data_IF_322351539375
#
_entry.id   IF_322351539375
#
_cell.length_a   1.000
_cell.length_b   1.000
_cell.length_c   1.000
_cell.angle_alpha   90.00
_cell.angle_beta   90.00
_cell.angle_gamma   90.00
#
_symmetry.space_group_name_H-M   'P 1'
#
loop_
_entity.id
_entity.type
_entity.pdbx_description
1 polymer ?
#
# COMPACT_ATOMS: atom_id res chain seq x y z
N UNK A 1 -0.24 -22.67 0.06
CA UNK A 1 -0.90 -22.44 -0.68
C UNK A 1 -2.20 -22.87 -0.23
N UNK A 2 -2.51 -24.22 -0.25
CA UNK A 2 -3.64 -25.04 0.35
C UNK A 2 -3.82 -24.38 2.01
N UNK A 3 -2.90 -24.49 2.85
CA UNK A 3 -2.89 -24.10 4.10
C UNK A 3 -3.82 -22.57 4.31
N UNK A 4 -3.01 -21.41 3.32
CA UNK A 4 -3.32 -19.98 3.36
C UNK A 4 -5.17 -20.71 2.43
N UNK A 5 -5.28 -21.00 2.04
CA UNK A 5 -6.60 -20.96 1.01
C UNK A 5 -7.61 -21.71 2.57
N UNK A 6 -7.22 -22.72 3.10
CA UNK A 6 -8.13 -23.43 4.12
C UNK A 6 -7.65 -22.55 5.37
N UNK A 7 -7.12 -21.99 5.80
CA UNK A 7 -6.98 -21.84 7.36
C UNK A 7 -6.49 -20.24 7.66
N UNK A 8 -6.67 -19.60 5.86
CA UNK A 8 -6.23 -18.17 6.34
C UNK A 8 -4.69 -17.67 7.12
N UNK A 9 -3.73 -18.97 7.29
CA UNK A 9 -2.63 -18.80 7.55
C UNK A 9 -1.39 -18.66 6.52
N UNK A 10 -0.26 -17.63 6.30
CA UNK A 10 0.37 -17.68 5.70
C UNK A 10 2.17 -18.50 6.16
N UNK A 11 2.61 -19.64 5.65
CA UNK A 11 3.99 -20.50 6.49
C UNK A 11 4.65 -18.99 6.62
N UNK A 12 5.65 -19.39 7.66
CA UNK A 12 6.65 -18.18 8.38
C UNK A 12 7.71 -17.89 7.16
N UNK A 13 8.03 -16.46 7.02
CA UNK A 13 8.94 -16.30 6.10
C UNK A 13 8.37 -16.05 4.66
N UNK A 14 6.97 -16.32 4.28
CA UNK A 14 6.48 -15.97 3.02
C UNK A 14 6.20 -14.68 3.19
N UNK A 15 6.05 -13.98 3.89
CA UNK A 15 5.94 -12.26 4.02
C UNK A 15 6.80 -11.73 4.39
N UNK A 16 8.06 -12.24 4.24
CA UNK A 16 8.97 -11.03 4.76
C UNK A 16 9.93 -10.37 3.68
N UNK A 17 10.06 -9.60 3.44
CA UNK A 17 10.75 -8.95 3.10
C UNK A 17 12.11 -7.87 2.72
N UNK A 18 13.11 -8.01 2.46
CA UNK A 18 14.50 -7.63 2.72
C UNK A 18 14.23 -5.99 1.93
N UNK A 19 15.33 -4.71 2.45
CA UNK A 19 14.97 -3.48 2.26
C UNK A 19 17.08 -3.77 1.74
N UNK A 20 17.17 -3.60 0.79
CA UNK A 20 18.56 -3.62 -0.18
C UNK A 20 18.97 -1.77 -0.18
N UNK A 21 20.14 -1.82 0.56
CA UNK A 21 20.56 0.09 0.28
C UNK A 21 21.50 -0.19 -0.84
N UNK A 22 20.73 1.01 -1.82
CA UNK A 22 21.83 1.10 -3.35
C UNK A 22 22.27 2.84 -3.22
N UNK A 23 23.38 2.64 -3.06
CA UNK A 23 24.19 3.57 -3.27
C UNK A 23 23.46 4.66 -4.39
N UNK A 24 23.25 5.92 -4.16
CA UNK A 24 23.23 6.97 -4.86
C UNK A 24 24.22 7.45 -5.62
N UNK A 25 25.67 7.50 -4.79
CA UNK A 25 26.70 8.47 -5.31
C UNK A 25 28.14 7.77 -4.78
N UNK A 26 28.94 7.83 -5.39
CA UNK A 26 30.32 6.09 -5.47
C UNK A 26 31.10 6.17 -4.05
N UNK A 27 30.50 7.55 -2.97
CA UNK A 27 31.18 7.39 -1.66
C UNK A 27 30.36 7.87 -0.96
N UNK A 28 29.02 7.20 -0.26
CA UNK A 28 27.73 7.50 0.30
C UNK A 28 28.08 7.65 1.60
N UNK A 29 27.68 8.43 2.65
CA UNK A 29 28.21 8.98 4.14
C UNK A 29 27.37 9.22 4.71
N UNK A 30 26.10 9.06 4.28
CA UNK A 30 24.49 9.31 5.01
C UNK A 30 23.81 8.05 4.40
N UNK A 31 22.73 8.34 5.18
CA UNK A 31 21.76 7.59 5.00
C UNK A 31 20.65 8.03 3.94
N UNK A 32 20.72 8.98 3.58
CA UNK A 32 19.94 10.19 2.77
C UNK A 32 21.07 9.66 0.94
N UNK A 33 22.25 9.22 0.92
CA UNK A 33 22.82 9.16 0.03
C UNK A 33 22.38 7.27 -0.58
N UNK A 34 21.70 6.69 -0.02
CA UNK A 34 21.21 5.58 -0.35
C UNK A 34 19.56 5.48 -1.01
N UNK A 35 19.39 4.75 -2.07
CA UNK A 35 17.75 4.61 -2.46
C UNK A 35 17.56 3.23 -1.92
N UNK A 36 16.57 2.58 -0.50
CA UNK A 36 15.94 1.73 0.05
C UNK A 36 15.20 1.00 -1.10
N UNK A 37 15.83 -0.04 -1.40
CA UNK A 37 14.49 -0.78 -2.55
C UNK A 37 13.86 -2.14 -1.56
N UNK A 38 12.51 -2.24 -1.56
CA UNK A 38 12.01 -3.09 -1.00
C UNK A 38 12.11 -4.56 -1.56
N UNK A 39 12.70 -6.02 -2.15
CA UNK A 39 12.62 -7.11 -1.88
C UNK A 39 11.59 -7.89 -1.10
N UNK A 40 10.88 -7.91 -2.14
CA UNK A 40 9.42 -9.04 -1.44
C UNK A 40 9.93 -10.78 -2.29
N UNK A 41 9.64 -11.49 -1.36
CA UNK A 41 9.85 -12.79 -1.33
C UNK A 41 8.49 -12.79 -2.74
N UNK A 42 8.88 -13.92 -4.10
CA UNK A 42 8.58 -13.83 -5.18
C UNK A 42 6.70 -14.78 -4.94
N UNK A 43 6.90 -15.62 -4.20
CA UNK A 43 5.64 -16.10 -3.80
C UNK A 43 4.71 -15.27 -2.87
N UNK A 44 4.90 -14.70 -1.87
CA UNK A 44 4.13 -13.19 -1.66
C UNK A 44 3.56 -12.60 -2.87
N UNK A 45 4.74 -12.04 -3.74
CA UNK A 45 4.37 -11.55 -4.93
C UNK A 45 3.35 -12.14 -5.99
N UNK A 46 3.10 -13.40 -5.83
CA UNK A 46 2.54 -14.20 -7.02
C UNK A 46 1.05 -14.01 -6.27
N UNK A 47 0.93 -14.59 -4.85
CA UNK A 47 -0.16 -14.31 -3.84
C UNK A 47 -0.75 -13.42 -3.95
N UNK A 48 -0.17 -12.00 -3.80
CA UNK A 48 -1.02 -10.51 -3.66
C UNK A 48 -1.64 -10.07 -5.29
N UNK A 49 -0.73 -10.76 -5.33
CA UNK A 49 -1.59 -10.65 -7.28
C UNK A 49 -3.02 -11.08 -7.39
N UNK A 50 -3.04 -12.53 -7.03
CA UNK A 50 -3.97 -13.56 -7.33
C UNK A 50 -5.16 -12.88 -6.38
N UNK A 51 -4.61 -12.38 -5.48
CA UNK A 51 -5.73 -11.26 -4.36
C UNK A 51 -5.91 -10.74 -4.66
N UNK A 52 -5.70 -9.14 -5.34
CA UNK A 52 -5.37 -7.86 -6.11
C UNK A 52 -6.65 -8.05 -7.77
N UNK A 53 -6.01 -9.62 -8.55
CA UNK A 53 -7.02 -9.68 -9.50
C UNK A 53 -8.71 -9.61 -9.13
N UNK A 54 -8.79 -11.08 -7.98
CA UNK A 54 -9.64 -11.28 -7.55
C UNK A 54 -10.66 -9.79 -7.12
N UNK A 55 -10.15 -9.30 -6.17
CA UNK A 55 -11.08 -7.47 -5.86
C UNK A 55 -11.41 -7.10 -6.70
N UNK A 56 -10.35 -6.49 -7.93
CA UNK A 56 -10.78 -5.80 -9.24
C UNK A 56 -12.09 -6.11 -9.98
N UNK A 57 -12.20 -7.77 -10.07
CA UNK A 57 -13.60 -8.28 -10.62
C UNK A 57 -15.01 -7.75 -9.87
N UNK A 58 -14.80 -7.55 -8.14
CA UNK A 58 -15.85 -6.53 -7.25
C UNK A 58 -16.15 -5.44 -7.25
N UNK A 59 -14.72 -5.37 -7.66
CA UNK A 59 -14.56 -3.48 -7.45
C UNK A 59 -15.70 -2.64 -7.94
N UNK A 60 -16.09 -2.91 -9.15
CA UNK A 60 -16.93 -2.01 -9.61
C UNK A 60 -18.44 -2.01 -9.74
N UNK A 61 -18.79 -3.36 -8.83
CA UNK A 61 -20.09 -3.04 -8.01
C UNK A 61 -19.85 -2.61 -6.64
N UNK A 62 -19.04 -2.40 -5.74
CA UNK A 62 -18.33 -1.52 -5.01
C UNK A 62 -18.53 0.15 -5.09
N UNK A 63 -17.34 0.47 -5.67
CA UNK A 63 -17.37 1.58 -6.29
C UNK A 63 -18.05 2.07 -6.90
N UNK A 64 -18.41 3.48 -6.34
CA UNK A 64 -19.72 4.17 -7.30
C UNK A 64 -19.13 4.29 -8.55
N UNK A 65 -19.45 4.69 -9.65
CA UNK A 65 -19.07 4.87 -10.99
C UNK A 65 -18.51 6.26 -11.20
N UNK A 66 -18.49 7.42 -10.80
CA UNK A 66 -17.62 8.55 -10.36
C UNK A 66 -15.84 8.29 -10.12
N UNK A 67 -16.05 7.40 -9.41
CA UNK A 67 -14.73 6.89 -8.90
C UNK A 67 -13.61 6.58 -10.34
N UNK A 68 -12.91 7.74 -10.66
CA UNK A 68 -12.23 7.52 -12.36
C UNK A 68 -11.07 6.74 -12.29
N UNK A 69 -9.91 6.40 -11.09
CA UNK A 69 -8.70 6.01 -11.34
C UNK A 69 -8.63 4.56 -10.71
N UNK A 70 -7.86 4.02 -11.40
CA UNK A 70 -7.60 2.54 -11.09
C UNK A 70 -8.69 1.55 -11.10
N UNK A 71 -9.58 1.70 -11.84
CA UNK A 71 -10.39 0.53 -12.54
C UNK A 71 -10.00 0.28 -14.14
N UNK A 72 -10.49 -0.35 -14.36
CA UNK A 72 -10.33 -0.88 -16.21
C UNK A 72 -11.24 -0.41 -16.67
N UNK A 73 -11.07 0.75 -17.92
CA UNK A 73 -12.56 1.11 -18.47
C UNK A 73 -12.86 2.50 -17.97
N UNK A 74 -12.23 3.15 -16.65
CA UNK A 74 -12.34 4.58 -16.64
C UNK A 74 -11.75 5.07 -17.16
N UNK A 75 -11.58 6.42 -17.68
CA UNK A 75 -10.91 7.29 -18.10
C UNK A 75 -10.74 8.59 -17.28
N UNK A 76 -9.41 8.57 -17.09
CA UNK A 76 -9.27 9.84 -16.24
C UNK A 76 -9.92 11.48 -17.32
N UNK A 77 -9.39 10.96 -18.35
CA UNK A 77 -9.69 12.40 -19.26
C UNK A 77 -11.15 12.49 -19.55
N UNK A 78 -12.07 11.39 -19.22
CA UNK A 78 -13.01 12.13 -19.80
C UNK A 78 -14.25 12.28 -18.33
N UNK A 79 -13.28 12.02 -17.33
CA UNK A 79 -13.76 12.63 -15.72
C UNK A 79 -13.63 14.15 -15.61
N UNK A 80 -12.09 14.62 -16.00
CA UNK A 80 -11.32 15.97 -16.15
C UNK A 80 -12.63 16.55 -17.22
N UNK A 81 -13.25 16.32 -18.02
CA UNK A 81 -13.99 16.83 -19.55
C UNK A 81 -15.22 17.10 -18.29
N UNK A 82 -16.18 16.13 -17.66
CA UNK A 82 -17.36 16.01 -17.30
C UNK A 82 -17.24 17.14 -16.08
N UNK A 83 -15.81 17.17 -15.18
CA UNK A 83 -15.97 18.50 -14.39
C UNK A 83 -15.51 19.86 -14.81
N UNK A 84 -14.84 19.88 -15.84
CA UNK A 84 -15.08 21.23 -16.93
C UNK A 84 -16.69 21.68 -17.17
N UNK A 85 -17.14 20.83 -17.93
CA UNK A 85 -18.66 20.83 -18.39
C UNK A 85 -19.44 21.25 -17.13
N UNK A 86 -19.32 20.55 -15.76
CA UNK A 86 -20.30 21.29 -14.88
C UNK A 86 -19.57 22.97 -14.34
N UNK A 87 -17.98 23.01 -14.33
CA UNK A 87 -17.77 24.26 -14.14
C UNK A 87 -18.31 25.22 -15.28
N UNK A 88 -18.08 25.07 -16.32
CA UNK A 88 -18.58 26.02 -17.64
C UNK A 88 -20.09 26.11 -17.53
N UNK A 89 -20.76 25.38 -17.11
CA UNK A 89 -22.55 25.51 -17.02
C UNK A 89 -22.66 26.02 -15.87
N UNK A 90 -21.63 26.22 -15.23
CA UNK A 90 -22.82 26.91 -14.21
C UNK A 90 -21.68 28.84 -14.06
N UNK A 91 -20.87 29.13 -14.78
CA UNK A 91 -20.85 29.93 -15.41
C UNK A 91 -21.03 30.87 -16.51
N UNK A 92 -22.22 29.83 -17.13
CA UNK A 92 -23.18 30.26 -17.99
C UNK A 92 -24.26 30.52 -17.33
N UNK A 93 -24.32 30.08 -16.16
CA UNK A 93 -25.75 30.10 -15.52
C UNK A 93 -26.00 31.03 -14.71
N UNK A 94 -24.15 31.64 -14.49
CA UNK A 94 -23.98 32.51 -13.44
C UNK A 94 -24.50 32.06 -12.14
N UNK A 95 -24.55 30.93 -11.77
CA UNK A 95 -24.68 30.37 -10.37
C UNK A 95 -23.22 30.13 -10.10
N UNK A 96 -23.51 30.51 -8.32
CA UNK A 96 -22.28 30.40 -7.74
C UNK A 96 -22.35 29.05 -7.32
N UNK A 97 -20.76 28.55 -7.40
CA UNK A 97 -20.19 27.55 -7.80
C UNK A 97 -18.87 27.88 -6.64
N UNK A 98 -18.70 26.38 -5.93
CA UNK A 98 -17.43 26.54 -5.05
C UNK A 98 -16.89 25.06 -4.98
N UNK A 99 -15.63 24.76 -5.87
CA UNK A 99 -14.74 23.55 -5.70
C UNK A 99 -14.50 23.16 -4.31
N UNK A 100 -14.60 22.13 -4.05
CA UNK A 100 -13.25 21.34 -3.11
C UNK A 100 -12.59 20.16 -2.93
N UNK A 101 -11.36 20.28 -3.52
CA UNK A 101 -10.27 19.47 -3.53
C UNK A 101 -9.81 19.26 -2.12
N UNK A 102 -9.73 17.56 -2.27
CA UNK A 102 -8.81 16.83 -1.03
C UNK A 102 -8.07 16.26 -1.76
N UNK A 103 -6.61 16.29 -1.27
CA UNK A 103 -5.38 15.36 -1.18
C UNK A 103 -4.93 15.10 -0.31
N UNK A 104 -4.72 13.21 -0.13
CA UNK A 104 -4.54 12.66 1.33
C UNK A 104 -2.87 12.48 1.06
N UNK A 105 -1.94 13.21 2.22
CA UNK A 105 -0.39 13.06 2.08
C UNK A 105 -0.17 11.39 2.48
N UNK A 106 0.54 11.05 1.53
CA UNK A 106 0.71 9.38 1.72
C UNK A 106 -0.27 8.38 1.80
N UNK A 107 -1.15 8.58 0.99
CA UNK A 107 -2.55 7.62 1.22
C UNK A 107 -2.21 6.46 1.74
N UNK A 108 -1.32 5.58 0.73
CA UNK A 108 -1.18 4.06 1.03
C UNK A 108 -0.25 3.68 2.73
N UNK A 109 0.55 4.78 2.54
CA UNK A 109 1.09 4.78 4.30
C UNK A 109 -0.02 5.00 5.65
N UNK A 110 -0.58 5.97 5.03
CA UNK A 110 -1.31 5.93 6.18
C UNK A 110 -2.54 5.80 6.42
N UNK A 111 -2.49 4.43 5.66
CA UNK A 111 -4.07 3.37 6.21
C UNK A 111 -3.75 2.61 7.59
N UNK A 112 -5.20 2.87 7.94
CA UNK A 112 -5.42 2.34 9.35
C UNK A 112 -5.35 1.26 9.05
N UNK A 113 -4.58 0.15 9.46
CA UNK A 113 -5.30 -1.50 9.44
C UNK A 113 -6.66 -1.93 9.84
N UNK A 114 -6.93 -1.70 10.86
CA UNK A 114 -8.39 -1.14 11.86
C UNK A 114 -9.53 -1.12 10.77
N UNK A 115 -9.15 0.29 10.83
CA UNK A 115 -10.25 0.96 9.38
C UNK A 115 -10.47 -0.16 8.14
N UNK A 116 -9.20 -0.35 7.40
CA UNK A 116 -9.56 -1.25 6.30
C UNK A 116 -9.96 -2.61 6.47
N UNK A 117 -9.93 -3.24 7.78
CA UNK A 117 -10.88 -4.50 7.95
C UNK A 117 -12.31 -4.25 8.13
N UNK A 118 -12.58 -2.96 9.16
CA UNK A 118 -14.12 -2.34 9.61
C UNK A 118 -14.66 -2.30 8.02
N UNK A 119 -13.78 -1.85 7.34
CA UNK A 119 -14.78 -1.29 5.95
C UNK A 119 -15.20 -2.34 4.64
N UNK A 120 -13.92 -3.32 4.59
CA UNK A 120 -13.76 -4.97 4.32
C UNK A 120 -15.50 -5.46 4.81
N UNK A 121 -15.47 -5.23 5.84
CA UNK A 121 -16.77 -5.92 6.72
C UNK A 121 -18.10 -5.37 6.45
N UNK A 122 -17.92 -4.35 6.20
CA UNK A 122 -19.18 -3.33 6.02
C UNK A 122 -19.59 -3.28 4.61
N UNK A 123 -18.68 -3.51 3.68
CA UNK A 123 -18.85 -3.98 2.44
C UNK A 123 -19.06 -5.32 2.10
N UNK A 124 -19.61 -6.21 2.82
CA UNK A 124 -19.89 -7.30 2.99
C UNK A 124 -19.13 -8.45 2.28
N UNK A 125 -17.84 -8.25 2.49
CA UNK A 125 -17.10 -9.32 2.17
C UNK A 125 -16.71 -10.40 3.10
N UNK A 126 -16.98 -11.28 2.59
CA UNK A 126 -17.07 -12.75 3.82
C UNK A 126 -15.72 -12.71 4.57
N UNK A 127 -16.24 -13.57 5.98
CA UNK A 127 -15.05 -13.56 6.81
C UNK A 127 -13.59 -14.44 6.61
N UNK A 128 -13.70 -15.36 5.73
CA UNK A 128 -12.58 -15.96 5.18
C UNK A 128 -11.73 -14.73 4.45
N UNK A 129 -12.33 -14.22 3.14
CA UNK A 129 -11.44 -13.16 2.82
C UNK A 129 -11.04 -12.14 3.56
N UNK A 130 -11.37 -11.70 4.75
CA UNK A 130 -11.04 -10.30 5.67
C UNK A 130 -9.97 -11.25 6.13
N UNK A 131 -10.41 -12.70 6.69
CA UNK A 131 -9.09 -13.30 7.34
C UNK A 131 -7.84 -13.37 6.44
N UNK A 132 -7.67 -13.86 5.29
CA UNK A 132 -6.67 -13.66 3.98
C UNK A 132 -5.95 -12.22 4.13
N UNK A 133 -6.91 -11.06 3.99
CA UNK A 133 -6.37 -9.53 3.93
C UNK A 133 -5.43 -9.30 5.53
N UNK A 134 -6.47 -9.60 6.37
CA UNK A 134 -5.89 -9.80 7.85
C UNK A 134 -4.61 -10.52 7.87
N UNK A 135 -4.31 -11.72 7.91
CA UNK A 135 -2.86 -12.02 7.83
C UNK A 135 -1.91 -11.60 6.68
N UNK A 136 -2.11 -11.12 5.39
CA UNK A 136 -1.28 -10.25 4.75
C UNK A 136 -0.97 -9.19 4.91
N UNK A 137 -1.36 -8.52 5.60
CA UNK A 137 -1.01 -7.02 6.89
C UNK A 137 0.03 -7.49 8.15
N UNK A 138 -0.80 -8.64 9.09
CA UNK A 138 -0.24 -8.52 10.40
C UNK A 138 1.18 -9.88 10.06
N UNK A 139 1.21 -10.36 8.88
CA UNK A 139 2.78 -11.24 9.21
C UNK A 139 3.78 -10.49 8.04
N UNK A 140 3.56 -9.43 7.71
CA UNK A 140 4.61 -8.49 7.26
C UNK A 140 5.71 -8.33 8.02
N UNK A 141 6.54 -8.75 7.64
CA UNK A 141 8.29 -9.18 7.89
C UNK A 141 9.23 -8.45 7.53
N UNK A 142 10.33 -7.35 7.67
CA UNK A 142 11.17 -6.64 7.01
C UNK A 142 12.53 -6.88 8.10
N UNK A 143 13.32 -7.47 7.08
CA UNK A 143 15.11 -6.92 7.64
C UNK A 143 15.42 -6.03 6.67
N UNK A 144 16.67 -5.45 7.42
CA UNK A 144 17.83 -4.32 6.32
C UNK A 144 19.03 -4.99 6.45
N UNK A 145 19.52 -5.33 4.35
CA UNK A 145 20.17 -5.49 4.28
C UNK A 145 21.83 -4.97 4.09
N UNK A 146 22.90 -5.11 5.20
CA UNK A 146 23.89 -4.63 5.36
C UNK A 146 24.65 -5.22 4.86
N UNK A 147 25.86 -4.77 3.81
CA UNK A 147 26.54 -5.80 3.19
C UNK A 147 26.41 -6.39 2.15
N UNK A 148 24.85 -6.65 1.91
CA UNK A 148 24.60 -8.15 2.07
C UNK A 148 24.08 -9.18 3.24
N UNK A 149 24.08 -8.78 4.25
CA UNK A 149 23.79 -9.64 5.30
C UNK A 149 22.48 -8.90 5.87
N UNK A 150 21.47 -9.54 6.43
CA UNK A 150 20.18 -9.09 7.20
C UNK A 150 20.46 -9.13 8.00
N UNK A 151 20.16 -8.12 8.80
CA UNK A 151 19.68 -7.38 10.07
C UNK A 151 18.55 -8.26 10.58
N UNK A 152 18.30 -8.36 11.93
CA UNK A 152 17.11 -8.52 12.58
C UNK A 152 15.65 -8.41 11.90
N UNK A 153 14.88 -9.20 11.90
CA UNK A 153 13.84 -8.94 11.19
C UNK A 153 12.92 -8.00 12.63
N UNK A 154 12.00 -6.97 11.69
CA UNK A 154 11.09 -6.38 12.45
C UNK A 154 9.47 -6.08 11.57
N UNK A 155 8.20 -6.13 12.28
CA UNK A 155 7.20 -6.21 11.87
C UNK A 155 7.11 -5.08 11.35
N UNK A 156 6.18 -4.72 10.40
CA UNK A 156 5.67 -3.60 9.71
C UNK A 156 4.56 -3.33 10.28
N UNK A 157 4.59 -2.50 10.77
CA UNK A 157 3.12 -1.59 11.86
C UNK A 157 1.69 -0.83 11.01
N UNK A 158 2.78 -0.25 9.89
CA UNK A 158 1.86 0.61 8.54
C UNK A 158 1.78 0.04 7.17
N UNK A 159 1.39 -0.01 6.07
CA UNK A 159 1.43 0.23 5.24
C UNK A 159 2.95 0.59 4.40
N UNK A 160 3.76 0.24 4.80
CA UNK A 160 5.36 0.84 4.62
C UNK A 160 5.37 0.14 3.06
N UNK A 161 5.06 -0.33 2.13
CA UNK A 161 5.53 -1.08 1.61
C UNK A 161 5.75 -0.30 -0.43
N UNK A 162 6.25 1.34 -0.26
CA UNK A 162 6.53 1.99 -1.46
C UNK A 162 7.57 2.52 -1.10
N UNK A 163 8.91 2.56 -1.77
CA UNK A 163 10.04 3.28 -0.90
C UNK A 163 9.71 4.38 -1.70
N UNK A 164 10.42 5.18 0.01
CA UNK A 164 10.47 6.60 -0.26
C UNK A 164 10.64 6.64 1.58
N UNK A 165 12.27 6.79 1.90
CA UNK A 165 12.92 7.66 3.53
C UNK A 165 12.23 6.65 4.65
N UNK A 166 13.04 5.78 4.42
CA UNK A 166 13.30 5.12 6.08
C UNK A 166 13.89 5.91 7.15
N UNK A 167 12.79 6.82 7.77
CA UNK A 167 13.26 7.43 8.61
C UNK A 167 14.08 6.50 10.14
N UNK A 168 14.95 5.63 10.10
CA UNK A 168 15.66 4.51 10.97
C UNK A 168 15.74 5.35 12.09
N UNK A 169 14.41 5.10 13.38
CA UNK A 169 14.52 5.66 15.06
C UNK A 169 15.97 4.76 15.21
N UNK A 170 17.18 5.65 15.51
CA UNK A 170 18.19 5.24 16.18
C UNK A 170 17.20 3.94 17.62
N UNK A 171 17.64 3.13 17.35
CA UNK A 171 17.50 2.36 18.97
C UNK A 171 18.64 3.07 19.80
N UNK A 172 18.16 3.06 21.12
CA UNK A 172 19.95 3.54 21.99
C UNK A 172 20.66 2.74 22.21
N UNK A 173 21.84 3.79 22.01
CA UNK A 173 22.96 2.96 21.99
C UNK A 173 23.48 3.69 23.29
N UNK A 174 22.78 2.18 24.02
CA UNK A 174 23.44 1.40 25.33
C UNK A 174 24.71 1.54 25.14
N UNK A 175 25.40 1.97 25.64
CA UNK A 175 27.05 2.33 26.04
C UNK A 175 27.36 0.77 26.24
N UNK A 176 28.57 0.87 25.17
CA UNK A 176 29.65 -0.05 25.48
C UNK A 176 30.84 0.58 26.00
N UNK A 177 31.20 0.40 27.45
CA UNK A 177 32.51 0.49 27.94
C UNK A 177 33.16 -0.84 27.81
#
# INVERSE_FOLDING_TARGET
>A
MNEFHANGKLPKGTNSSFIALIPKVECPQQLGDFRPISVVGCLYKVLSKVLANRIKMVLPSVIDQMQGTFLGGRNLVHRALIANEVVDEAKQKNRNCMIFKVDFEKAYDSVNWEFLLYMLHRLSFCDKWRLWIKECLKSSKVSVLVNGSPTNEFYTQSAHRQGKHVGINHPPLDDYR
#
